data_IF_538932835342
#
_entry.id   IF_538932835342
#
_cell.length_a   1.000
_cell.length_b   1.000
_cell.length_c   1.000
_cell.angle_alpha   90.00
_cell.angle_beta   90.00
_cell.angle_gamma   90.00
#
_symmetry.space_group_name_H-M   'P 1'
#
loop_
_entity.id
_entity.type
_entity.pdbx_description
1 polymer ?
#
# COMPACT_ATOMS: atom_id res chain seq x y z
N UNK A 1 -0.77 16.18 -0.51
CA UNK A 1 -0.15 15.11 -0.44
C UNK A 1 -0.97 14.01 -1.73
N UNK A 2 -0.72 13.64 -2.40
CA UNK A 2 -1.25 12.91 -3.05
C UNK A 2 -2.11 11.27 -2.35
N UNK A 3 -3.35 10.38 -3.02
CA UNK A 3 -3.99 10.01 -1.94
C UNK A 3 -2.94 8.33 -2.43
N UNK A 4 -2.07 7.85 -3.23
CA UNK A 4 -1.16 6.95 -3.46
C UNK A 4 -0.03 6.94 -2.64
N UNK A 5 0.74 8.22 -2.85
CA UNK A 5 1.63 8.72 -1.54
C UNK A 5 1.27 8.58 -0.20
N UNK A 6 -0.32 8.84 0.02
CA UNK A 6 -0.47 8.82 1.48
C UNK A 6 -0.43 7.19 1.96
N UNK A 7 -1.27 6.70 1.14
CA UNK A 7 -1.12 5.20 1.16
C UNK A 7 -0.53 4.47 1.34
N UNK A 8 0.61 4.55 0.49
CA UNK A 8 1.98 3.68 0.74
C UNK A 8 2.86 4.37 1.55
N UNK A 9 2.99 5.54 2.18
CA UNK A 9 4.00 6.03 3.11
C UNK A 9 3.23 5.47 4.53
N UNK A 10 1.61 5.50 4.74
CA UNK A 10 1.23 5.19 6.08
C UNK A 10 1.42 3.31 6.03
N UNK A 11 1.23 2.37 5.56
CA UNK A 11 1.31 0.95 5.37
C UNK A 11 2.77 1.06 4.90
N UNK A 12 3.22 -0.31 5.88
CA UNK A 12 5.16 -0.83 5.91
C UNK A 12 4.80 -1.64 4.78
N UNK A 13 4.05 -2.14 4.17
CA UNK A 13 4.31 -4.07 3.45
C UNK A 13 3.31 -3.75 2.15
N UNK A 14 3.45 -4.54 1.71
CA UNK A 14 2.43 -5.27 0.48
C UNK A 14 2.95 -6.62 -0.31
N UNK A 15 2.09 -6.85 -1.02
CA UNK A 15 2.17 -7.94 -1.86
C UNK A 15 3.33 -7.75 -3.16
N UNK A 16 4.14 -8.26 -3.48
CA UNK A 16 4.98 -8.46 -4.78
C UNK A 16 4.36 -9.91 -5.80
N UNK A 17 3.60 -9.78 -6.92
CA UNK A 17 3.13 -10.48 -7.69
C UNK A 17 4.11 -10.80 -8.75
N UNK A 18 5.34 -11.74 -8.81
CA UNK A 18 5.76 -12.26 -10.39
C UNK A 18 5.20 -13.25 -10.72
N UNK A 19 5.90 -13.65 -12.23
CA UNK A 19 5.70 -14.99 -12.82
C UNK A 19 7.32 -15.51 -12.79
N UNK A 20 7.27 -16.50 -11.80
CA UNK A 20 8.40 -17.06 -11.61
C UNK A 20 9.04 -18.15 -13.16
N UNK A 21 10.21 -18.94 -12.99
CA UNK A 21 10.85 -19.36 -14.07
C UNK A 21 9.96 -20.35 -14.76
N UNK A 22 9.06 -21.46 -13.86
CA UNK A 22 8.58 -22.20 -14.08
C UNK A 22 7.06 -21.85 -14.68
N UNK A 23 6.94 -20.55 -14.90
CA UNK A 23 5.65 -19.68 -15.12
C UNK A 23 4.78 -19.78 -14.15
N UNK A 24 4.74 -20.22 -13.41
CA UNK A 24 3.62 -19.57 -12.21
C UNK A 24 3.98 -18.64 -11.51
N UNK A 25 2.48 -17.72 -11.26
CA UNK A 25 2.22 -17.01 -10.40
C UNK A 25 2.81 -17.00 -8.89
N UNK A 26 3.61 -16.21 -8.52
CA UNK A 26 4.62 -16.01 -7.09
C UNK A 26 4.12 -14.73 -6.49
N UNK A 27 3.01 -14.91 -5.13
CA UNK A 27 2.54 -13.90 -4.53
C UNK A 27 3.87 -13.43 -3.17
N UNK A 28 4.94 -12.60 -2.44
CA UNK A 28 5.54 -12.27 -2.18
C UNK A 28 5.49 -11.33 -1.04
N UNK A 29 4.82 -11.36 0.46
CA UNK A 29 4.82 -10.63 1.32
C UNK A 29 6.51 -9.18 1.24
N UNK A 30 5.97 -8.08 1.40
CA UNK A 30 8.12 -7.55 1.48
C UNK A 30 7.22 -6.17 1.81
N UNK A 31 8.47 -5.95 2.46
CA UNK A 31 8.66 -4.32 3.34
C UNK A 31 9.51 -3.38 1.64
N UNK A 32 8.68 -2.51 1.85
CA UNK A 32 9.08 -1.28 1.11
C UNK A 32 8.90 0.19 2.02
N UNK A 33 9.64 0.88 0.97
CA UNK A 33 9.58 2.63 1.20
C UNK A 33 9.65 3.11 0.08
N UNK A 34 8.48 4.20 0.08
CA UNK A 34 8.27 4.83 -1.29
C UNK A 34 8.75 5.92 -0.82
N UNK A 35 9.92 6.34 -2.30
CA UNK A 35 10.83 7.55 -2.30
C UNK A 35 11.19 8.03 -3.44
N UNK A 36 11.12 9.46 -3.77
CA UNK A 36 11.27 9.94 -5.42
C UNK A 36 10.48 9.28 -6.08
N UNK A 37 9.09 9.10 -6.26
CA UNK A 37 8.20 8.67 -7.15
C UNK A 37 8.35 7.12 -7.35
N UNK A 38 9.07 6.18 -6.25
CA UNK A 38 9.17 5.23 -6.58
C UNK A 38 8.53 4.35 -5.45
N UNK A 39 8.63 3.27 -5.41
CA UNK A 39 8.78 1.97 -4.34
C UNK A 39 9.85 1.53 -4.33
N UNK A 40 10.57 1.12 -3.33
CA UNK A 40 12.14 0.60 -2.79
C UNK A 40 11.64 -0.63 -2.18
N UNK A 41 12.45 -2.03 -2.30
CA UNK A 41 12.90 -2.97 -1.39
C UNK A 41 13.72 -3.94 -1.73
N UNK A 42 14.28 -4.54 -0.77
CA UNK A 42 15.05 -5.27 -0.79
C UNK A 42 15.30 -6.45 -0.65
N UNK A 43 15.92 -7.34 -2.01
CA UNK A 43 16.24 -8.67 -1.58
C UNK A 43 17.27 -9.21 -1.37
N UNK A 44 17.79 -10.52 -1.23
CA UNK A 44 19.33 -11.44 -1.45
C UNK A 44 18.98 -11.93 -2.73
N UNK A 45 20.26 -11.85 -3.49
CA UNK A 45 20.60 -12.13 -4.93
C UNK A 45 19.70 -13.65 -5.41
N UNK A 46 19.49 -14.93 -4.33
CA UNK A 46 19.54 -15.85 -4.63
C UNK A 46 18.05 -16.56 -4.61
N UNK A 47 16.77 -15.13 -4.52
CA UNK A 47 15.58 -15.15 -4.52
C UNK A 47 15.17 -14.97 -5.71
N UNK A 48 13.87 -15.82 -5.88
CA UNK A 48 13.22 -15.51 -7.18
C UNK A 48 12.83 -14.63 -8.12
N UNK A 49 13.11 -13.52 -7.32
CA UNK A 49 13.23 -12.35 -7.94
C UNK A 49 14.21 -11.68 -8.43
N UNK A 50 15.36 -12.29 -8.41
CA UNK A 50 16.84 -12.00 -9.04
C UNK A 50 16.58 -12.69 -10.93
N UNK A 51 15.79 -13.34 -10.98
CA UNK A 51 15.90 -14.25 -11.98
C UNK A 51 14.44 -13.51 -13.12
N UNK A 52 13.90 -12.57 -12.68
CA UNK A 52 12.64 -12.01 -12.96
C UNK A 52 12.76 -10.45 -13.64
N UNK A 53 14.29 -9.92 -13.76
CA UNK A 53 14.45 -8.55 -14.35
C UNK A 53 13.52 -8.16 -15.75
N UNK A 54 13.71 -8.74 -16.77
CA UNK A 54 13.13 -9.17 -17.99
C UNK A 54 11.43 -9.00 -17.63
N UNK A 55 10.93 -9.17 -16.43
CA UNK A 55 9.11 -9.32 -16.65
C UNK A 55 8.56 -8.31 -16.00
N UNK A 56 7.80 -7.84 -16.38
CA UNK A 56 6.50 -7.11 -15.62
C UNK A 56 6.48 -7.74 -13.75
N UNK A 57 6.49 -6.85 -13.13
CA UNK A 57 6.13 -7.01 -11.79
C UNK A 57 4.65 -6.07 -11.04
N UNK A 58 3.89 -7.12 -10.78
CA UNK A 58 3.17 -6.52 -9.95
C UNK A 58 3.21 -5.96 -8.25
N UNK A 59 2.76 -5.01 -7.90
CA UNK A 59 2.93 -4.67 -6.27
C UNK A 59 1.50 -4.14 -5.96
N UNK A 60 0.98 -4.86 -4.68
CA UNK A 60 -0.60 -4.33 -3.96
C UNK A 60 -0.19 -3.88 -2.78
N UNK A 61 -0.63 -3.00 -2.13
CA UNK A 61 -1.09 -2.71 -0.94
C UNK A 61 -2.11 -2.01 -0.76
N UNK A 62 -2.62 -2.50 0.34
CA UNK A 62 -3.95 -2.86 1.12
C UNK A 62 -3.78 -2.10 2.46
N UNK A 63 -4.76 -0.40 2.45
CA UNK A 63 -5.19 -0.38 3.74
C UNK A 63 -6.20 -0.83 4.43
N UNK A 64 -6.57 -1.84 4.92
CA UNK A 64 -7.96 -2.65 5.43
C UNK A 64 -8.16 -1.34 6.56
N UNK A 65 -9.69 -1.27 6.31
CA UNK A 65 -10.41 -0.53 6.83
C UNK A 65 -11.64 -1.71 7.26
N UNK A 66 -12.75 -0.99 8.35
CA UNK A 66 -13.81 -1.59 8.88
C UNK A 66 -14.93 -2.58 8.10
N UNK A 67 -14.87 -3.57 8.85
CA UNK A 67 -16.17 -4.36 8.08
C UNK A 67 -17.59 -3.78 8.65
N UNK A 68 -18.21 -3.77 7.39
CA UNK A 68 -19.54 -3.35 7.16
C UNK A 68 -20.80 -4.26 7.05
N UNK A 69 -21.42 -4.22 8.44
CA UNK A 69 -22.51 -5.47 7.95
C UNK A 69 -23.61 -4.81 7.00
N UNK A 70 -23.60 -6.33 6.24
CA UNK A 70 -24.69 -5.89 5.28
C UNK A 70 -26.33 -4.68 5.98
N UNK A 71 -26.88 -5.21 6.79
CA UNK A 71 -27.88 -4.78 7.48
C UNK A 71 -27.69 -3.09 7.72
N UNK A 72 -26.24 -2.81 7.25
CA UNK A 72 -25.94 -1.35 7.91
C UNK A 72 -26.08 -0.53 6.77
N UNK A 73 -25.68 -1.47 5.43
CA UNK A 73 -25.91 -0.38 3.90
C UNK A 73 -27.66 -0.46 3.13
N UNK A 74 -28.20 -1.18 4.26
CA UNK A 74 -29.70 -1.14 3.41
C UNK A 74 -30.81 -0.12 4.27
N UNK A 75 -31.97 0.71 3.66
CA UNK A 75 -32.81 1.42 4.33
C UNK A 75 -33.86 0.41 4.22
N UNK A 76 -34.06 -0.71 3.84
CA UNK A 76 -35.52 -0.85 3.21
C UNK A 76 -35.68 -2.54 3.63
N UNK A 77 -34.72 -2.50 5.10
CA UNK A 77 -35.12 -3.66 4.84
C UNK A 77 -34.53 -5.36 4.49
N UNK A 78 -34.52 -5.55 2.98
CA UNK A 78 -33.96 -6.24 1.92
C UNK A 78 -32.33 -6.46 2.93
N UNK A 79 -32.53 -8.04 2.96
CA UNK A 79 -30.44 -8.64 2.98
C UNK A 79 -29.38 -7.73 2.34
N UNK A 80 -28.83 -6.91 2.93
CA UNK A 80 -27.51 -6.43 2.83
C UNK A 80 -26.44 -7.71 2.78
N UNK A 81 -25.14 -7.60 1.90
CA UNK A 81 -24.48 -8.50 1.94
C UNK A 81 -23.22 -7.50 2.69
N UNK A 82 -22.53 -8.04 3.81
CA UNK A 82 -21.49 -7.60 4.72
C UNK A 82 -20.34 -7.28 3.57
N UNK A 83 -19.09 -6.57 4.17
CA UNK A 83 -18.15 -6.03 3.40
C UNK A 83 -16.93 -5.65 3.92
N UNK A 84 -15.97 -5.40 3.79
CA UNK A 84 -15.01 -5.02 4.36
C UNK A 84 -14.42 -3.75 3.61
N UNK A 85 -14.48 -2.64 4.26
CA UNK A 85 -14.00 -1.37 3.55
C UNK A 85 -12.23 -0.75 3.56
N UNK A 86 -11.69 -0.58 2.29
CA UNK A 86 -10.77 -0.79 2.07
C UNK A 86 -9.99 0.53 0.86
N UNK A 87 -8.69 0.86 1.05
CA UNK A 87 -8.14 1.25 0.33
C UNK A 87 -6.98 0.81 0.15
N UNK A 88 -6.42 0.86 -1.51
CA UNK A 88 -5.39 -0.41 -2.58
C UNK A 88 -4.95 0.79 -3.37
N UNK A 89 -3.54 0.19 -3.54
CA UNK A 89 -2.77 0.69 -4.50
C UNK A 89 -2.21 -0.83 -5.43
N UNK A 90 -2.39 -0.59 -6.62
CA UNK A 90 -1.21 -1.20 -7.51
C UNK A 90 -0.35 -0.61 -8.11
N UNK A 91 0.78 -1.37 -8.55
CA UNK A 91 1.57 -1.05 -9.25
C UNK A 91 2.02 -1.93 -10.19
N UNK A 92 2.10 -1.56 -11.16
CA UNK A 92 2.36 -2.62 -12.49
C UNK A 92 3.90 -1.96 -12.99
N UNK A 93 4.82 -2.47 -12.98
CA UNK A 93 5.85 -1.95 -13.70
C UNK A 93 7.24 -2.90 -14.41
N UNK A 94 8.12 -2.42 -14.94
CA UNK A 94 9.44 -2.99 -15.06
C UNK A 94 9.92 -2.75 -13.70
N UNK A 95 10.77 -3.93 -13.06
CA UNK A 95 11.28 -3.40 -12.22
C UNK A 95 13.06 -2.69 -12.66
N UNK A 96 13.57 -1.85 -11.87
CA UNK A 96 14.51 -1.36 -11.71
C UNK A 96 15.56 -1.78 -11.10
N UNK A 97 17.24 -2.39 -10.97
CA UNK A 97 17.77 -2.18 -10.11
C UNK A 97 19.02 -1.45 -9.51
N UNK A 98 18.50 -0.68 -8.66
CA UNK A 98 19.94 0.06 -8.04
C UNK A 98 21.22 -0.33 -8.08
N UNK A 99 21.94 0.29 -8.48
CA UNK A 99 23.48 0.12 -8.97
C UNK A 99 24.26 1.21 -7.89
N UNK A 100 23.99 2.48 -8.09
CA UNK A 100 24.69 2.98 -7.08
C UNK A 100 25.14 2.68 -5.59
N UNK A 101 25.98 2.48 -5.29
CA UNK A 101 26.70 2.46 -3.99
C UNK A 101 25.49 3.32 -2.73
N UNK A 102 25.73 4.65 -3.14
CA UNK A 102 25.23 5.74 -2.54
C UNK A 102 23.90 5.80 -2.68
N UNK A 103 23.65 5.58 -4.01
CA UNK A 103 21.75 5.42 -3.24
C UNK A 103 21.11 4.44 -2.85
N UNK A 104 21.76 3.15 -3.34
CA UNK A 104 21.54 2.01 -2.33
C UNK A 104 21.61 2.59 -1.00
N UNK A 105 22.71 2.87 0.13
CA UNK A 105 22.49 3.79 1.07
C UNK A 105 21.77 4.56 1.45
N UNK A 106 21.50 5.32 0.83
CA UNK A 106 20.39 6.55 0.76
C UNK A 106 18.41 5.65 1.35
N UNK A 107 18.18 4.93 0.04
CA UNK A 107 17.10 4.10 -0.31
C UNK A 107 17.09 2.81 1.20
N UNK A 108 18.30 2.43 1.66
CA UNK A 108 18.01 1.62 2.78
C UNK A 108 17.47 2.62 4.09
N UNK A 109 18.39 3.66 4.10
CA UNK A 109 18.71 4.58 5.35
C UNK A 109 17.00 5.13 5.25
N UNK A 110 16.31 5.21 3.95
CA UNK A 110 14.79 5.75 3.89
C UNK A 110 14.26 4.39 4.59
N UNK A 111 14.53 2.74 3.93
CA UNK A 111 13.98 1.96 4.68
C UNK A 111 13.74 2.25 6.26
N UNK A 112 14.76 2.16 6.60
CA UNK A 112 15.39 2.10 8.38
C UNK A 112 14.54 3.38 8.94
N UNK A 113 14.44 4.72 8.35
CA UNK A 113 13.44 5.81 9.11
C UNK A 113 12.11 5.54 9.04
N UNK A 114 11.39 4.48 8.44
CA UNK A 114 10.43 4.29 8.03
C UNK A 114 10.14 2.96 9.04
N UNK A 115 10.37 2.25 8.94
CA UNK A 115 10.77 1.44 10.58
C UNK A 115 11.11 1.47 11.72
N UNK A 116 11.63 2.24 12.14
CA UNK A 116 12.43 2.79 13.26
C UNK A 116 12.53 4.34 13.00
N UNK A 117 11.40 5.05 13.17
CA UNK A 117 11.68 6.14 13.20
C UNK A 117 12.00 6.87 14.38
N UNK A 118 12.62 7.90 14.43
CA UNK A 118 13.63 8.32 15.61
C UNK A 118 15.19 7.88 15.64
N UNK A 119 15.47 6.80 14.92
CA UNK A 119 16.92 6.35 14.20
C UNK A 119 17.59 5.65 15.28
N UNK A 120 16.35 4.39 15.82
CA UNK A 120 17.17 3.39 16.81
C UNK A 120 18.43 2.31 16.20
N UNK A 121 18.44 3.13 14.77
CA UNK A 121 19.12 2.03 13.60
C UNK A 121 20.65 2.87 13.47
N UNK A 122 21.68 2.21 13.72
CA UNK A 122 22.90 2.73 13.12
C UNK A 122 22.67 3.09 11.56
N UNK A 123 22.91 4.50 11.02
CA UNK A 123 23.01 5.18 9.47
C UNK A 123 24.33 3.61 8.87
N UNK A 124 23.45 3.83 7.74
CA UNK A 124 23.96 2.80 6.93
C UNK A 124 25.05 3.54 5.97
N UNK A 125 26.41 3.27 5.77
CA UNK A 125 27.16 3.93 4.99
C UNK A 125 27.24 3.31 3.29
N UNK A 126 27.83 3.83 2.28
CA UNK A 126 28.24 3.69 1.76
C UNK A 126 29.02 2.66 1.47
N UNK A 127 30.39 2.81 2.33
CA UNK A 127 31.33 1.42 2.56
C UNK A 127 30.90 0.48 3.25
N UNK A 128 29.52 0.34 3.25
CA UNK A 128 29.37 -0.95 4.24
C UNK A 128 29.27 -2.09 3.68
N UNK A 129 29.71 -2.77 4.07
CA UNK A 129 29.75 -4.04 3.39
C UNK A 129 28.49 -5.15 2.74
N UNK A 130 27.86 -4.60 3.92
CA UNK A 130 25.74 -5.51 3.79
C UNK A 130 25.89 -4.77 2.63
N UNK A 131 25.12 -3.55 1.97
CA UNK A 131 24.73 -3.35 0.65
C UNK A 131 25.14 -3.78 -0.27
N UNK A 132 26.70 -4.38 -0.61
CA UNK A 132 27.14 -5.38 -1.31
C UNK A 132 26.61 -6.72 -1.91
N UNK A 133 25.78 -7.43 -0.57
CA UNK A 133 25.10 -8.51 -0.67
C UNK A 133 23.19 -8.49 -0.56
N UNK A 134 23.34 -6.91 -1.13
CA UNK A 134 21.23 -7.16 -1.37
C UNK A 134 21.31 -5.91 -2.72
N UNK A 135 20.10 -6.83 -3.34
CA UNK A 135 19.63 -6.28 -4.42
C UNK A 135 18.51 -5.11 -3.95
N UNK A 136 18.47 -3.76 -4.30
CA UNK A 136 17.54 -2.86 -4.39
C UNK A 136 17.13 -3.04 -5.66
N UNK A 137 15.52 -2.81 -5.13
CA UNK A 137 14.53 -2.86 -6.88
C UNK A 137 14.07 -1.31 -6.19
N UNK A 138 13.63 -1.18 -7.36
CA UNK A 138 12.31 0.05 -7.71
C UNK A 138 11.52 0.05 -8.60
N UNK A 139 10.14 0.33 -8.19
CA UNK A 139 9.16 0.05 -9.29
C UNK A 139 8.86 1.65 -9.04
N UNK A 140 8.18 1.83 -10.33
CA UNK A 140 8.08 3.58 -10.78
C UNK A 140 6.51 3.25 -10.69
N UNK A 141 6.35 4.55 -9.37
CA UNK A 141 4.35 5.02 -9.32
C UNK A 141 3.64 5.41 -10.11
N UNK A 142 4.36 6.26 -11.15
CA UNK A 142 3.50 7.05 -11.98
C UNK A 142 2.28 6.25 -13.19
N UNK A 143 2.20 5.11 -12.72
CA UNK A 143 1.10 4.33 -13.39
C UNK A 143 0.51 3.56 -12.38
N UNK A 144 1.07 4.25 -11.17
CA UNK A 144 0.21 3.53 -10.18
C UNK A 144 -1.87 3.42 -10.02
N UNK A 145 -2.39 2.59 -9.57
CA UNK A 145 -3.71 2.38 -10.01
C UNK A 145 -4.30 2.19 -8.57
N UNK A 146 -5.05 3.12 -8.03
CA UNK A 146 -5.35 3.81 -6.79
C UNK A 146 -6.70 2.94 -6.85
N UNK A 147 -7.33 2.34 -5.62
CA UNK A 147 -9.41 2.40 -6.03
C UNK A 147 -9.02 1.79 -4.37
N UNK A 148 -10.55 2.67 -3.93
CA UNK A 148 -11.41 2.50 -2.54
C UNK A 148 -12.51 1.59 -2.55
N UNK A 149 -12.86 1.30 -1.49
CA UNK A 149 -14.09 0.70 -1.05
C UNK A 149 -14.52 1.20 0.53
N UNK A 150 -15.03 2.41 -0.12
CA UNK A 150 -15.80 3.86 1.10
C UNK A 150 -17.26 3.84 1.10
N UNK A 151 -17.72 3.06 0.49
CA UNK A 151 -19.21 2.95 0.38
C UNK A 151 -19.96 4.51 -0.41
N UNK A 152 -18.66 4.48 -1.72
CA UNK A 152 -18.84 5.70 -2.89
C UNK A 152 -20.27 5.68 -3.61
N UNK A 153 -21.29 4.74 -3.97
CA UNK A 153 -21.79 4.09 -4.51
C UNK A 153 -23.35 4.31 -3.26
N UNK A 154 -23.06 4.57 -2.35
CA UNK A 154 -24.29 4.95 -1.37
C UNK A 154 -24.66 5.73 -1.36
N UNK A 155 -26.23 6.36 -1.27
CA UNK A 155 -26.71 7.52 -0.34
C UNK A 155 -26.14 8.26 0.38
N UNK A 156 -26.25 9.11 0.76
CA UNK A 156 -25.76 9.97 1.81
C UNK A 156 -26.65 9.33 2.78
N UNK A 157 -27.87 9.49 3.06
CA UNK A 157 -28.59 8.47 4.24
C UNK A 157 -27.74 7.49 4.88
N UNK A 158 -27.50 6.31 3.89
CA UNK A 158 -27.08 5.00 4.11
C UNK A 158 -25.74 5.22 4.87
N UNK A 159 -24.80 6.11 4.39
CA UNK A 159 -23.46 6.36 4.88
C UNK A 159 -23.61 7.21 5.86
N UNK A 160 -24.21 7.99 6.48
CA UNK A 160 -24.54 8.53 7.63
C UNK A 160 -24.93 7.58 8.70
N UNK A 161 -25.82 6.58 8.37
CA UNK A 161 -26.43 5.73 8.84
C UNK A 161 -24.94 4.34 9.12
N UNK A 162 -24.01 4.13 8.47
CA UNK A 162 -23.06 3.49 8.85
C UNK A 162 -21.95 4.54 9.44
N UNK A 163 -21.50 5.36 9.40
CA UNK A 163 -20.76 6.48 10.51
C UNK A 163 -21.18 6.40 11.71
N UNK A 164 -22.68 6.47 11.87
CA UNK A 164 -23.26 6.21 13.30
C UNK A 164 -22.76 4.71 14.13
N UNK A 165 -22.85 3.86 13.30
CA UNK A 165 -22.98 2.51 13.84
C UNK A 165 -21.53 2.22 13.97
N UNK A 166 -20.63 2.94 13.21
CA UNK A 166 -18.81 2.95 13.18
C UNK A 166 -18.62 3.44 14.82
N UNK A 167 -19.36 4.85 14.73
CA UNK A 167 -19.10 5.73 15.64
C UNK A 167 -19.51 4.62 17.27
N UNK A 168 -20.63 3.68 17.14
CA UNK A 168 -21.32 3.42 18.24
C UNK A 168 -20.10 2.17 18.84
N UNK A 169 -20.01 1.55 17.58
CA UNK A 169 -18.91 0.17 17.68
C UNK A 169 -17.90 0.38 18.02
N UNK A 170 -17.08 1.49 17.89
CA UNK A 170 -15.83 2.45 18.64
C UNK A 170 -15.21 1.39 18.08
N UNK A 171 -14.13 0.58 16.98
CA UNK A 171 -13.31 0.03 17.28
C UNK A 171 -11.78 0.92 16.58
N UNK A 172 -10.70 0.58 16.59
CA UNK A 172 -9.71 1.20 16.18
C UNK A 172 -9.90 1.60 14.61
N UNK A 173 -9.99 0.34 14.29
CA UNK A 173 -10.35 0.32 12.48
C UNK A 173 -12.03 1.14 12.33
N UNK A 174 -12.39 1.71 13.05
CA UNK A 174 -14.18 2.68 12.78
C UNK A 174 -13.88 3.55 12.54
N UNK A 175 -12.60 4.27 13.53
CA UNK A 175 -12.35 5.49 13.96
C UNK A 175 -11.92 5.91 12.83
N UNK A 176 -10.37 5.38 11.89
CA UNK A 176 -9.94 5.38 10.68
C UNK A 176 -10.99 5.75 9.76
N UNK A 177 -11.93 4.23 9.43
CA UNK A 177 -12.68 4.43 8.38
C UNK A 177 -13.72 5.73 8.57
N UNK A 178 -14.41 6.16 9.73
CA UNK A 178 -14.94 7.50 9.32
C UNK A 178 -13.94 8.82 9.22
N UNK A 179 -12.92 8.69 9.61
CA UNK A 179 -11.94 10.09 9.00
C UNK A 179 -12.14 9.82 7.95
N UNK A 180 -11.47 9.22 7.09
CA UNK A 180 -11.46 8.14 5.60
C UNK A 180 -12.87 8.43 4.90
N UNK A 181 -13.90 8.17 5.15
CA UNK A 181 -15.15 8.63 4.89
C UNK A 181 -15.79 10.00 4.73
N UNK A 182 -15.47 10.89 5.95
CA UNK A 182 -15.69 12.28 6.49
C UNK A 182 -14.85 13.01 4.94
N UNK A 183 -13.49 12.63 5.09
CA UNK A 183 -12.40 13.59 4.32
C UNK A 183 -12.53 13.59 3.27
N UNK A 184 -13.32 12.15 2.28
CA UNK A 184 -13.85 12.06 1.69
C UNK A 184 -15.02 12.78 0.83
N UNK A 185 -16.00 13.37 1.50
CA UNK A 185 -17.38 14.07 1.43
C UNK A 185 -16.79 15.54 1.48
N UNK A 186 -15.82 15.84 1.87
CA UNK A 186 -15.49 17.19 2.18
C UNK A 186 -14.79 17.63 0.78
N UNK A 187 -14.36 16.56 -0.26
CA UNK A 187 -13.28 16.35 -1.32
C UNK A 187 -14.28 16.02 -2.10
N UNK A 188 -15.81 16.05 -2.68
CA UNK A 188 -16.63 15.28 -3.51
C UNK A 188 -16.98 16.88 -4.53
N UNK A 189 -16.41 16.82 -6.04
CA UNK A 189 -17.27 17.07 -6.71
C UNK A 189 -16.14 17.92 -7.88
N UNK A 190 -14.95 16.75 -7.83
CA UNK A 190 -13.81 16.78 -9.40
C UNK A 190 -13.98 14.89 -9.82
N UNK A 191 -15.08 15.40 -11.06
CA UNK A 191 -15.45 14.54 -11.67
C UNK A 191 -14.14 15.21 -12.61
N UNK A 192 -13.25 14.76 -13.15
CA UNK A 192 -12.21 14.32 -14.40
C UNK A 192 -12.86 12.83 -14.78
#
# INVERSE_FOLDING_TARGET
MDKISDLLQFNTWGTLSVIAGDNRPVCIPMSYVAYKNQIFFHSVPETQIAKLTTKEMCFSCVDELSFIPGAWMTLSGNPGIGTVFYRSVLISALPLVVTSVEEKSEILNQLCEKFEPGGSYKKIHPTNLAIKRMTIWGLDISKATYRARLGENLGHAVQMRIIRNLKERGRVLDQRTIALMEKRSFMGDSKE
#
